data_IF_557611350010
#
_entry.id   IF_557611350010
#
_cell.length_a   1.000
_cell.length_b   1.000
_cell.length_c   1.000
_cell.angle_alpha   90.00
_cell.angle_beta   90.00
_cell.angle_gamma   90.00
#
_symmetry.space_group_name_H-M   'P 1'
#
loop_
_entity.id
_entity.type
_entity.pdbx_description
1 polymer ?
#
# COMPACT_ATOMS: atom_id res chain seq x y z
N UNK A 1 8.55 -11.73 31.24
CA UNK A 1 8.47 -11.81 29.68
C UNK A 1 7.91 -10.76 29.51
N UNK A 2 8.22 -9.40 29.24
CA UNK A 2 7.69 -7.86 28.67
C UNK A 2 6.61 -8.28 27.18
N UNK A 3 5.33 -8.18 27.66
CA UNK A 3 4.38 -8.43 26.88
C UNK A 3 4.53 -6.80 25.28
N UNK A 4 4.96 -6.19 26.17
CA UNK A 4 5.13 -4.56 25.63
C UNK A 4 6.16 -4.56 24.34
N UNK A 5 7.55 -5.03 24.21
CA UNK A 5 8.31 -5.16 22.76
C UNK A 5 7.66 -6.07 21.64
N UNK A 6 7.06 -7.41 22.44
CA UNK A 6 6.35 -8.09 21.38
C UNK A 6 5.18 -7.43 20.52
N UNK A 7 4.37 -6.35 21.19
CA UNK A 7 3.52 -6.09 20.62
C UNK A 7 3.78 -4.66 19.71
N UNK A 8 4.75 -3.60 19.92
CA UNK A 8 5.43 -3.41 19.07
C UNK A 8 6.57 -3.54 18.40
N UNK A 9 6.72 -4.55 18.25
CA UNK A 9 7.50 -5.41 17.10
C UNK A 9 6.56 -5.78 15.97
N UNK A 10 5.41 -5.97 16.55
CA UNK A 10 4.42 -7.01 15.29
C UNK A 10 3.60 -4.96 14.79
N UNK A 11 3.05 -4.74 15.68
CA UNK A 11 2.97 -3.21 14.65
C UNK A 11 3.43 -2.57 13.73
N UNK A 12 5.11 -2.72 14.45
CA UNK A 12 6.01 -1.86 13.27
C UNK A 12 6.39 -2.81 11.82
N UNK A 13 5.99 -3.88 12.25
CA UNK A 13 5.98 -4.78 10.81
C UNK A 13 4.89 -4.54 10.55
N UNK A 14 3.74 -5.06 10.85
CA UNK A 14 2.52 -4.95 9.97
C UNK A 14 2.52 -3.54 9.79
N UNK A 15 2.51 -2.71 10.31
CA UNK A 15 2.94 -0.90 9.71
C UNK A 15 3.32 -1.00 8.40
N UNK A 16 4.96 -1.65 8.41
CA UNK A 16 5.36 -1.48 7.24
C UNK A 16 5.21 -2.27 6.37
N UNK A 17 4.59 -3.26 5.87
CA UNK A 17 4.13 -4.40 5.60
C UNK A 17 2.65 -3.85 4.48
N UNK A 18 2.35 -2.96 5.36
CA UNK A 18 1.07 -2.67 5.08
C UNK A 18 0.86 -1.67 4.23
N UNK A 19 2.34 -0.50 4.37
CA UNK A 19 2.59 0.62 3.90
C UNK A 19 2.99 0.09 2.57
N UNK A 20 3.96 -0.66 2.58
CA UNK A 20 4.80 -1.13 1.19
C UNK A 20 3.96 -1.92 0.43
N UNK A 21 2.74 -2.74 0.74
CA UNK A 21 1.68 -3.49 -0.06
C UNK A 21 1.56 -2.42 -1.40
N UNK A 22 0.35 -1.56 -0.89
CA UNK A 22 0.44 -0.61 -2.28
C UNK A 22 1.17 0.42 -3.01
N UNK A 23 2.31 0.32 -2.09
CA UNK A 23 3.83 1.10 -2.81
C UNK A 23 4.12 0.20 -3.84
N UNK A 24 4.19 -0.77 -3.55
CA UNK A 24 4.69 -2.07 -4.40
C UNK A 24 3.97 -2.68 -5.50
N UNK A 25 2.71 -2.50 -5.35
CA UNK A 25 1.28 -3.12 -6.06
C UNK A 25 0.86 -1.60 -7.45
N UNK A 26 0.93 -0.78 -6.55
CA UNK A 26 1.20 0.11 -7.93
C UNK A 26 2.21 0.64 -8.51
N UNK A 27 3.34 0.53 -8.05
CA UNK A 27 5.26 0.46 -8.73
C UNK A 27 5.09 -0.81 -10.10
N UNK A 28 4.61 -1.89 -9.58
CA UNK A 28 4.82 -2.91 -10.13
C UNK A 28 3.93 -2.46 -11.34
N UNK A 29 2.27 -2.61 -11.09
CA UNK A 29 1.33 -2.08 -12.51
C UNK A 29 1.83 -1.46 -12.86
N UNK A 30 2.36 0.18 -12.48
CA UNK A 30 3.40 1.30 -12.78
C UNK A 30 4.65 0.76 -14.17
N UNK A 31 5.52 0.05 -13.81
CA UNK A 31 6.40 -0.79 -14.45
C UNK A 31 6.20 -1.35 -15.39
N UNK A 32 4.73 -2.57 -14.81
CA UNK A 32 4.17 -3.48 -16.24
C UNK A 32 3.68 -2.20 -17.62
N UNK A 33 2.68 -1.19 -17.05
CA UNK A 33 2.57 -0.74 -18.45
C UNK A 33 3.64 0.18 -19.26
N UNK A 34 4.44 0.80 -18.21
CA UNK A 34 5.37 1.23 -18.92
C UNK A 34 6.21 0.42 -19.82
N UNK A 35 6.71 -0.85 -19.21
CA UNK A 35 6.98 -2.09 -20.25
C UNK A 35 6.36 -2.57 -21.26
N UNK A 36 5.24 -2.40 -21.27
CA UNK A 36 4.27 -2.59 -22.28
C UNK A 36 4.50 -1.49 -23.53
N UNK A 37 4.47 -0.16 -22.79
CA UNK A 37 4.90 0.75 -23.74
C UNK A 37 5.84 1.06 -24.67
N UNK A 38 6.90 0.38 -24.11
CA UNK A 38 7.70 -0.02 -25.50
C UNK A 38 7.85 -1.27 -26.31
N UNK A 39 6.61 -1.80 -26.61
CA UNK A 39 6.46 -2.73 -27.41
C UNK A 39 5.64 -2.54 -28.71
N UNK A 40 6.53 -2.09 -29.48
CA UNK A 40 5.21 -1.54 -30.85
C UNK A 40 4.19 -2.93 -31.21
N UNK A 41 2.97 -1.87 -31.03
CA UNK A 41 1.56 -2.76 -31.11
C UNK A 41 0.85 -2.62 -30.18
N UNK A 42 1.52 -2.53 -29.16
CA UNK A 42 0.62 -3.16 -27.55
C UNK A 42 1.17 -1.42 -26.77
N UNK A 43 2.29 -0.09 -27.30
CA UNK A 43 2.33 1.49 -26.65
C UNK A 43 1.30 2.07 -26.38
N UNK A 44 -0.13 2.12 -27.18
CA UNK A 44 -1.35 2.53 -26.56
C UNK A 44 -1.62 1.97 -25.17
N UNK A 45 -1.92 0.45 -25.06
CA UNK A 45 -2.22 0.03 -23.92
C UNK A 45 -1.42 0.62 -23.07
N UNK A 46 -0.08 0.58 -23.01
CA UNK A 46 1.27 1.00 -22.20
C UNK A 46 0.87 2.40 -21.93
N UNK A 47 0.80 3.45 -22.62
CA UNK A 47 0.46 5.14 -22.45
C UNK A 47 -0.60 5.29 -21.68
N UNK A 48 -2.41 4.81 -22.32
CA UNK A 48 -3.08 5.03 -21.90
C UNK A 48 -3.01 4.62 -20.23
N UNK A 49 -2.52 3.56 -19.75
CA UNK A 49 -2.77 2.59 -18.82
C UNK A 49 -1.89 3.79 -17.93
N UNK A 50 -0.77 3.81 -18.24
CA UNK A 50 0.35 4.74 -17.25
C UNK A 50 -0.66 6.21 -17.14
N UNK A 51 -0.98 6.77 -18.13
CA UNK A 51 -2.22 7.91 -18.13
C UNK A 51 -3.12 7.83 -16.98
N UNK A 52 -4.00 6.71 -17.36
CA UNK A 52 -5.33 6.39 -16.01
C UNK A 52 -5.00 5.81 -14.97
N UNK A 53 -3.73 5.26 -14.30
CA UNK A 53 -3.08 5.26 -13.55
C UNK A 53 -3.06 6.65 -12.25
N UNK A 54 -2.03 7.24 -13.20
CA UNK A 54 -1.71 8.49 -13.19
C UNK A 54 -2.97 9.66 -12.13
N UNK A 55 -3.96 9.21 -13.45
CA UNK A 55 -5.18 10.33 -12.68
C UNK A 55 -5.71 9.51 -11.56
N UNK A 56 -5.98 8.27 -11.62
CA UNK A 56 -6.63 7.74 -10.25
C UNK A 56 -5.55 7.80 -9.47
N UNK A 57 -4.66 8.09 -9.28
CA UNK A 57 -3.82 8.72 -7.87
C UNK A 57 -3.84 9.97 -7.97
N UNK A 58 -3.94 10.79 -8.69
CA UNK A 58 -4.68 11.83 -8.86
C UNK A 58 -5.57 12.58 -8.20
N UNK A 59 -6.57 11.92 -7.79
CA UNK A 59 -8.16 11.61 -7.60
C UNK A 59 -7.68 12.33 -5.91
N UNK A 60 -6.49 10.87 -5.22
CA UNK A 60 -6.66 11.10 -3.85
C UNK A 60 -5.42 12.08 -3.39
N UNK A 61 -4.47 12.66 -4.47
CA UNK A 61 -3.32 13.29 -4.39
C UNK A 61 -3.59 15.02 -4.55
N UNK A 62 -4.87 15.17 -4.44
CA UNK A 62 -5.07 17.04 -5.21
C UNK A 62 -4.28 17.34 -6.35
N UNK A 63 -4.38 16.24 -7.56
CA UNK A 63 -3.71 16.46 -8.68
C UNK A 63 -2.28 15.74 -8.88
N UNK A 64 -1.48 15.44 -7.88
CA UNK A 64 -0.18 14.91 -7.86
C UNK A 64 -0.23 13.49 -7.21
N UNK A 65 -0.05 12.26 -8.51
CA UNK A 65 -0.10 10.84 -8.60
C UNK A 65 0.41 10.67 -6.86
N UNK A 66 1.95 11.01 -6.37
CA UNK A 66 2.51 10.59 -5.77
C UNK A 66 2.46 10.82 -4.48
N UNK A 67 1.42 11.81 -3.77
CA UNK A 67 0.44 12.19 -3.14
C UNK A 67 -0.75 11.34 -3.23
N UNK A 68 -0.93 10.79 -4.19
CA UNK A 68 -2.62 9.74 -4.10
C UNK A 68 -1.67 8.66 -3.65
N UNK A 69 -0.34 7.75 -4.01
CA UNK A 69 0.26 6.91 -3.48
C UNK A 69 0.37 6.33 -1.92
N UNK A 70 1.12 7.91 -1.26
CA UNK A 70 1.22 8.45 -0.29
C UNK A 70 0.03 7.96 0.88
N UNK A 71 -1.13 8.76 0.02
CA UNK A 71 -2.26 8.83 0.82
C UNK A 71 -2.86 7.50 0.77
N UNK A 72 -3.28 6.74 0.08
CA UNK A 72 -3.34 4.94 -0.34
C UNK A 72 -2.63 4.33 0.81
N UNK A 73 -1.42 4.70 0.81
CA UNK A 73 -0.07 3.74 1.42
C UNK A 73 -0.83 3.96 2.90
N UNK A 74 -1.05 5.24 3.40
CA UNK A 74 -1.39 6.03 4.61
C UNK A 74 -2.39 5.13 5.32
N UNK A 75 -3.56 4.75 4.23
CA UNK A 75 -4.36 4.41 4.83
C UNK A 75 -4.53 3.08 5.13
N UNK A 76 -3.87 2.40 4.01
CA UNK A 76 -3.52 1.34 4.32
C UNK A 76 -2.83 0.48 5.60
N UNK A 77 -1.92 1.67 5.77
CA UNK A 77 -0.96 1.10 6.99
C UNK A 77 -2.08 1.02 8.73
N UNK A 78 -2.75 2.35 8.76
CA UNK A 78 -3.65 2.58 9.44
C UNK A 78 -4.97 1.79 10.10
N UNK A 79 -5.58 0.99 8.53
CA UNK A 79 -5.92 -0.10 8.72
C UNK A 79 -5.54 -1.27 9.32
N UNK A 80 -4.29 -1.88 8.65
CA UNK A 80 -3.37 -2.48 8.99
C UNK A 80 -2.97 -2.85 10.81
N UNK A 81 -2.81 -1.76 11.03
CA UNK A 81 -2.16 -1.56 12.35
C UNK A 81 -3.60 -2.16 13.37
N UNK A 82 -4.70 -1.29 13.45
CA UNK A 82 -6.18 -1.50 14.28
C UNK A 82 -6.29 -3.17 13.76
N UNK A 83 -5.82 -3.75 12.93
CA UNK A 83 -6.12 -4.84 12.74
C UNK A 83 -5.46 -5.52 13.75
N UNK A 84 -4.16 -5.29 13.71
CA UNK A 84 -3.04 -6.18 14.13
C UNK A 84 -3.44 -6.06 16.19
N UNK A 85 -3.51 -4.70 16.11
CA UNK A 85 -3.86 -4.18 17.80
C UNK A 85 -5.23 -4.84 17.91
N UNK A 86 -6.47 -4.89 17.56
CA UNK A 86 -7.72 -5.81 17.92
C UNK A 86 -7.12 -7.23 18.19
N UNK A 87 -6.34 -7.82 17.05
CA UNK A 87 -6.14 -9.04 17.23
C UNK A 87 -5.24 -9.49 18.20
N UNK A 88 -4.23 -8.66 18.68
CA UNK A 88 -3.32 -9.00 19.93
C UNK A 88 -4.29 -8.92 21.19
N UNK A 89 -5.49 -7.65 20.99
CA UNK A 89 -6.12 -7.36 22.44
C UNK A 89 -7.00 -8.82 22.81
N UNK A 90 -7.58 -9.39 21.83
CA UNK A 90 -8.53 -10.47 21.66
C UNK A 90 -7.65 -11.59 21.88
N UNK A 91 -6.10 -12.00 21.29
CA UNK A 91 -5.38 -13.12 22.00
C UNK A 91 -4.93 -12.99 23.63
N UNK A 92 -4.74 -11.80 23.98
CA UNK A 92 -4.64 -11.94 25.01
C UNK A 92 -5.94 -11.79 26.11
N UNK A 93 -7.12 -11.29 25.76
CA UNK A 93 -8.41 -11.78 26.68
C UNK A 93 -8.78 -13.02 26.31
N UNK A 94 -8.49 -13.87 25.67
CA UNK A 94 -8.30 -15.20 25.50
C UNK A 94 -7.39 -16.26 26.16
N UNK A 95 -6.54 -15.48 26.63
CA UNK A 95 -5.36 -16.51 27.32
C UNK A 95 -5.45 -15.86 28.86
N UNK A 96 -6.26 -15.30 29.41
CA UNK A 96 -6.71 -15.14 30.53
C UNK A 96 -7.31 -15.88 31.07
#
# INVERSE_FOLDING_TARGET
MSILPSLLRSLVLTAIFSFLTPVVFIGLIWATLSGLGHIPHLEIIGLEGVEQVSKFLAVFGSGNAIRGVMTISFASTLVGVLFDAYTLYRYQNFRR
#
